data_IF_702533747266
#
_entry.id   IF_702533747266
#
_cell.length_a   1.000
_cell.length_b   1.000
_cell.length_c   1.000
_cell.angle_alpha   90.00
_cell.angle_beta   90.00
_cell.angle_gamma   90.00
#
_symmetry.space_group_name_H-M   'P 1'
#
loop_
_entity.id
_entity.type
_entity.pdbx_description
1 polymer ?
#
# COMPACT_ATOMS: atom_id res chain seq x y z
N UNK A 1 -20.68 42.45 53.52
CA UNK A 1 -21.62 41.05 53.82
C UNK A 1 -21.27 39.98 52.99
N UNK A 2 -21.00 38.92 53.62
CA UNK A 2 -20.27 37.31 52.72
C UNK A 2 -21.45 36.84 52.65
N UNK A 3 -21.74 35.82 51.45
CA UNK A 3 -21.94 34.62 51.29
C UNK A 3 -21.51 33.75 50.52
N UNK A 4 -20.64 33.21 50.16
CA UNK A 4 -20.26 31.33 50.83
C UNK A 4 -20.61 30.42 49.87
N UNK A 5 -20.10 30.02 48.85
CA UNK A 5 -20.05 28.77 47.95
C UNK A 5 -20.71 27.50 48.99
N UNK A 6 -21.72 26.94 48.47
CA UNK A 6 -22.36 25.64 48.57
C UNK A 6 -21.68 24.90 47.79
N UNK A 7 -20.67 23.69 48.09
CA UNK A 7 -20.29 22.67 47.37
C UNK A 7 -21.31 21.80 48.06
N UNK A 8 -21.63 21.14 47.62
CA UNK A 8 -22.27 19.87 48.27
C UNK A 8 -21.30 18.65 48.46
N UNK A 9 -21.00 18.52 49.61
CA UNK A 9 -20.14 17.34 49.70
C UNK A 9 -20.54 15.86 49.40
N UNK A 10 -19.39 14.62 48.65
CA UNK A 10 -20.17 13.65 47.99
C UNK A 10 -20.41 13.03 49.44
N UNK A 11 -21.36 12.16 49.73
CA UNK A 11 -21.68 11.28 50.66
C UNK A 11 -20.78 10.02 50.87
N UNK A 12 -19.81 10.42 51.90
CA UNK A 12 -18.77 9.17 52.32
C UNK A 12 -19.50 8.27 52.83
N UNK A 13 -19.12 7.07 51.47
CA UNK A 13 -19.92 6.24 51.92
C UNK A 13 -19.15 4.82 53.49
N UNK A 14 -20.10 4.67 54.10
CA UNK A 14 -20.32 4.03 55.28
C UNK A 14 -19.51 3.07 55.28
N UNK A 15 -18.67 2.59 56.67
CA UNK A 15 -17.97 1.47 56.96
C UNK A 15 -18.84 0.03 57.07
N UNK A 16 -18.95 -0.53 56.19
CA UNK A 16 -19.64 -2.52 55.77
C UNK A 16 -20.67 -2.07 55.33
N UNK A 17 -20.53 -1.33 53.92
CA UNK A 17 -21.40 -1.58 52.82
C UNK A 17 -20.98 -2.37 51.74
N UNK A 18 -21.04 -3.92 51.75
CA UNK A 18 -20.76 -4.65 50.17
C UNK A 18 -21.23 -3.85 48.97
N UNK A 19 -20.77 -3.71 48.37
CA UNK A 19 -20.85 -3.37 46.80
C UNK A 19 -21.08 -4.41 46.20
N UNK A 20 -22.82 -4.27 46.06
CA UNK A 20 -23.56 -5.52 45.19
C UNK A 20 -23.16 -5.07 43.73
N UNK A 21 -22.18 -6.08 42.82
CA UNK A 21 -22.04 -5.92 41.52
C UNK A 21 -22.96 -5.71 40.89
N UNK A 22 -22.98 -5.05 39.77
CA UNK A 22 -24.33 -4.59 38.88
C UNK A 22 -24.19 -5.78 37.76
N UNK A 23 -25.41 -6.12 37.92
CA UNK A 23 -25.68 -7.45 37.08
C UNK A 23 -25.47 -6.85 35.55
N UNK A 24 -24.57 -6.94 34.92
CA UNK A 24 -24.33 -6.90 33.08
C UNK A 24 -23.02 -6.29 32.74
N UNK A 25 -21.80 -7.01 33.37
CA UNK A 25 -20.50 -6.81 33.04
C UNK A 25 -19.58 -7.92 32.27
N UNK A 26 -21.24 -8.90 31.46
CA UNK A 26 -20.57 -9.55 30.34
C UNK A 26 -20.87 -9.55 29.38
N UNK A 27 -20.55 -8.10 28.64
CA UNK A 27 -20.70 -8.26 27.05
C UNK A 27 -19.20 -7.63 26.60
N UNK A 28 -19.27 -9.00 25.78
CA UNK A 28 -18.37 -8.01 24.42
C UNK A 28 -17.35 -8.03 24.18
N UNK A 29 -16.35 -8.91 24.89
CA UNK A 29 -14.79 -9.69 24.31
C UNK A 29 -14.41 -10.43 23.27
N UNK A 30 -16.29 -11.00 22.20
CA UNK A 30 -16.02 -11.79 21.21
C UNK A 30 -16.46 -10.90 19.86
N UNK A 31 -17.01 -9.63 20.38
CA UNK A 31 -17.13 -8.80 19.14
C UNK A 31 -15.88 -7.55 18.47
N UNK A 32 -15.18 -7.80 19.27
CA UNK A 32 -13.96 -7.00 19.32
C UNK A 32 -13.03 -7.53 18.24
N UNK A 33 -12.50 -8.80 18.59
CA UNK A 33 -11.67 -9.59 17.68
C UNK A 33 -12.77 -9.87 16.42
N UNK A 34 -13.50 -9.77 16.07
CA UNK A 34 -13.99 -10.02 14.57
C UNK A 34 -13.80 -8.30 14.10
N UNK A 35 -13.80 -7.50 14.73
CA UNK A 35 -13.32 -6.07 13.75
C UNK A 35 -11.99 -6.16 13.77
N UNK A 36 -11.19 -6.12 14.77
CA UNK A 36 -9.76 -6.41 14.01
C UNK A 36 -9.16 -7.15 13.42
N UNK A 37 -9.82 -8.12 12.89
CA UNK A 37 -8.77 -9.37 12.50
C UNK A 37 -9.71 -8.77 10.79
N UNK A 38 -10.96 -8.47 10.16
CA UNK A 38 -11.84 -7.53 9.50
C UNK A 38 -10.52 -6.12 8.72
N UNK A 39 -10.31 -5.55 9.96
CA UNK A 39 -9.41 -4.33 9.85
C UNK A 39 -7.77 -4.46 9.72
N UNK A 40 -7.20 -5.49 9.88
CA UNK A 40 -5.89 -6.23 9.45
C UNK A 40 -6.08 -6.55 8.08
N UNK A 41 -6.75 -7.67 7.80
CA UNK A 41 -7.49 -7.85 6.50
C UNK A 41 -7.46 -7.16 5.44
N UNK A 42 -7.78 -5.86 6.17
CA UNK A 42 -8.80 -4.78 4.91
C UNK A 42 -7.06 -3.77 4.74
N UNK A 43 -6.82 -3.84 5.29
CA UNK A 43 -5.70 -2.49 5.67
C UNK A 43 -4.33 -3.55 4.92
N UNK A 44 -3.80 -5.01 5.27
CA UNK A 44 -3.36 -5.53 4.15
C UNK A 44 -3.80 -5.44 3.13
N UNK A 45 -4.95 -5.93 2.50
CA UNK A 45 -5.59 -6.02 1.23
C UNK A 45 -5.09 -4.79 0.61
N UNK A 46 -5.54 -3.25 1.03
CA UNK A 46 -5.05 -2.08 0.36
C UNK A 46 -4.41 -1.66 0.58
N UNK A 47 -3.18 -1.83 1.35
CA UNK A 47 -1.48 -1.62 1.58
C UNK A 47 -0.94 -2.63 0.20
N UNK A 48 -1.01 -3.88 0.42
CA UNK A 48 -0.35 -4.70 -0.41
C UNK A 48 -1.41 -4.39 -1.76
N UNK A 49 -2.04 -4.78 -1.97
CA UNK A 49 -2.45 -4.06 -3.17
C UNK A 49 -2.01 -3.09 -3.87
N UNK A 50 -1.92 -1.53 -3.46
CA UNK A 50 -1.29 -0.49 -3.87
C UNK A 50 0.34 -0.98 -4.38
N UNK A 51 0.96 -1.66 -3.24
CA UNK A 51 2.87 -1.97 -3.38
C UNK A 51 2.73 -3.01 -4.10
N UNK A 52 2.07 -3.89 -4.37
CA UNK A 52 2.44 -5.20 -5.13
C UNK A 52 2.05 -5.48 -6.56
N UNK A 53 0.94 -4.40 -7.13
CA UNK A 53 0.66 -3.99 -8.67
C UNK A 53 1.74 -3.35 -9.09
N UNK A 54 2.21 -2.31 -8.47
CA UNK A 54 3.38 -1.64 -9.10
C UNK A 54 4.41 -2.39 -9.73
N UNK A 55 5.26 -2.96 -9.17
CA UNK A 55 6.30 -4.09 -9.90
C UNK A 55 5.82 -5.13 -10.85
N UNK A 56 4.88 -5.92 -10.72
CA UNK A 56 3.69 -6.23 -11.91
C UNK A 56 3.50 -5.70 -13.11
N UNK A 57 3.31 -4.27 -12.94
CA UNK A 57 3.04 -3.27 -14.20
C UNK A 57 4.54 -3.16 -14.98
N UNK A 58 5.59 -2.68 -13.87
CA UNK A 58 7.28 -2.32 -14.03
C UNK A 58 7.64 -3.46 -15.32
N UNK A 59 7.13 -4.73 -14.12
CA UNK A 59 7.89 -5.67 -15.18
C UNK A 59 7.40 -6.28 -16.93
N UNK A 60 5.25 -6.05 -16.76
CA UNK A 60 4.82 -6.40 -18.10
C UNK A 60 5.59 -5.42 -18.97
N UNK A 61 5.63 -3.99 -18.52
CA UNK A 61 6.10 -2.83 -19.14
C UNK A 61 7.72 -2.84 -19.55
N UNK A 62 8.50 -3.21 -18.90
CA UNK A 62 9.76 -3.61 -19.51
C UNK A 62 9.84 -4.72 -20.24
N UNK A 63 8.93 -6.00 -20.36
CA UNK A 63 9.21 -7.02 -21.06
C UNK A 63 8.53 -6.51 -21.86
N UNK A 64 7.25 -5.55 -22.50
CA UNK A 64 7.08 -5.16 -23.70
C UNK A 64 7.59 -4.70 -25.08
N UNK A 65 8.82 -3.73 -24.14
CA UNK A 65 9.62 -3.09 -24.55
C UNK A 65 10.88 -3.86 -24.81
N UNK A 66 11.08 -5.23 -24.21
CA UNK A 66 12.16 -5.74 -24.84
C UNK A 66 11.69 -6.96 -26.08
N UNK A 67 10.31 -7.47 -26.47
CA UNK A 67 9.65 -7.67 -27.16
C UNK A 67 9.88 -6.73 -28.38
N UNK A 68 9.36 -5.88 -28.34
CA UNK A 68 9.72 -4.73 -29.39
C UNK A 68 11.13 -4.55 -30.15
N UNK A 69 12.31 -4.56 -29.31
CA UNK A 69 13.62 -4.59 -29.66
C UNK A 69 13.49 -6.09 -29.90
N UNK A 70 13.81 -7.20 -30.58
CA UNK A 70 14.31 -8.10 -30.71
C UNK A 70 15.18 -8.77 -30.03
N UNK A 71 14.73 -8.51 -28.48
CA UNK A 71 15.83 -8.95 -27.38
C UNK A 71 15.11 -10.02 -26.64
N UNK A 72 14.67 -10.86 -27.21
CA UNK A 72 13.85 -12.14 -26.36
C UNK A 72 14.96 -13.08 -26.15
N UNK A 73 15.74 -12.67 -25.43
CA UNK A 73 17.05 -13.51 -24.80
C UNK A 73 16.42 -14.02 -23.61
N UNK A 74 16.90 -15.35 -23.09
CA UNK A 74 16.36 -15.79 -21.85
C UNK A 74 17.32 -14.72 -20.74
N UNK A 75 18.53 -14.64 -21.03
CA UNK A 75 19.08 -13.35 -20.19
C UNK A 75 18.34 -12.34 -20.12
N UNK A 76 17.57 -11.75 -20.72
CA UNK A 76 16.85 -10.73 -20.89
C UNK A 76 15.85 -10.58 -20.09
N UNK A 77 14.87 -11.69 -19.79
CA UNK A 77 14.25 -12.11 -18.90
C UNK A 77 14.62 -12.27 -17.36
N UNK A 78 15.55 -12.86 -17.12
CA UNK A 78 15.86 -13.39 -16.16
C UNK A 78 16.85 -12.11 -15.43
N UNK A 79 17.55 -11.07 -16.29
CA UNK A 79 18.22 -9.91 -15.94
C UNK A 79 17.48 -9.08 -15.19
N UNK A 80 16.17 -8.78 -15.95
CA UNK A 80 15.06 -7.61 -15.72
C UNK A 80 14.52 -8.47 -14.15
N UNK A 81 14.11 -9.74 -14.06
CA UNK A 81 13.18 -9.76 -12.92
C UNK A 81 14.61 -10.15 -12.00
N UNK A 82 15.86 -9.81 -12.00
CA UNK A 82 16.90 -9.95 -10.98
C UNK A 82 16.91 -8.55 -10.46
N UNK A 83 16.88 -7.45 -11.37
CA UNK A 83 17.10 -6.46 -11.25
C UNK A 83 15.65 -5.73 -10.32
N UNK A 84 14.20 -6.05 -10.98
CA UNK A 84 13.68 -5.96 -10.30
C UNK A 84 13.02 -6.34 -8.79
N UNK A 85 14.00 -7.83 -8.77
CA UNK A 85 14.02 -8.39 -7.04
C UNK A 85 14.66 -6.91 -6.08
N UNK A 86 16.10 -7.02 -6.42
CA UNK A 86 16.93 -6.41 -5.78
C UNK A 86 16.15 -5.03 -6.30
N UNK A 87 15.71 -4.10 -7.08
CA UNK A 87 15.44 -3.18 -6.90
C UNK A 87 13.86 -2.81 -6.11
N UNK A 88 13.52 -3.27 -5.67
CA UNK A 88 12.47 -4.16 -4.98
C UNK A 88 12.78 -3.73 -3.42
N UNK A 89 13.71 -5.05 -3.34
CA UNK A 89 14.55 -5.14 -2.07
C UNK A 89 15.29 -4.06 -1.37
N UNK A 90 16.36 -3.37 -2.24
CA UNK A 90 16.57 -2.15 -1.91
C UNK A 90 16.06 -1.00 -1.61
N UNK A 91 14.88 -0.81 -2.33
CA UNK A 91 13.63 0.21 -1.91
C UNK A 91 12.98 -0.22 -0.74
N UNK A 92 12.72 -1.05 -0.36
CA UNK A 92 11.86 -1.48 0.79
C UNK A 92 12.85 -1.15 1.78
N UNK A 93 14.12 -2.44 2.04
CA UNK A 93 15.00 -1.74 2.95
C UNK A 93 15.53 -0.20 3.13
N UNK A 94 16.55 -0.33 2.33
CA UNK A 94 16.86 1.38 2.05
C UNK A 94 15.90 2.58 1.84
N UNK A 95 15.21 2.72 1.42
CA UNK A 95 14.35 3.70 1.45
C UNK A 95 13.01 3.78 2.18
N UNK A 96 12.54 2.85 3.11
CA UNK A 96 11.39 2.41 3.48
C UNK A 96 11.88 2.34 5.42
N UNK A 97 12.75 1.13 5.19
CA UNK A 97 13.27 0.59 6.81
C UNK A 97 14.25 1.38 7.36
N UNK A 98 15.27 1.63 6.80
CA UNK A 98 16.34 2.67 7.41
C UNK A 98 15.95 4.38 6.82
N UNK A 99 15.45 4.31 6.51
CA UNK A 99 15.14 6.28 6.22
C UNK A 99 13.41 6.30 6.53
N UNK A 100 12.51 5.87 6.44
CA UNK A 100 10.97 6.42 6.67
C UNK A 100 10.77 5.91 8.30
N UNK A 101 11.51 4.81 8.50
CA UNK A 101 10.94 4.20 9.65
C UNK A 101 11.64 4.91 11.13
N UNK A 102 13.00 5.17 10.36
CA UNK A 102 13.62 5.77 11.08
C UNK A 102 13.35 7.35 11.39
N UNK A 103 12.66 7.94 10.40
CA UNK A 103 12.43 9.76 10.78
C UNK A 103 11.09 9.29 11.19
N UNK A 104 11.33 9.54 12.36
CA UNK A 104 10.10 10.18 13.70
C UNK A 104 10.41 11.04 13.66
N UNK A 105 8.83 11.90 13.41
CA UNK A 105 8.59 13.36 14.71
C UNK A 105 7.14 12.86 15.55
N UNK A 106 7.78 13.06 16.65
CA UNK A 106 7.39 12.05 18.04
C UNK A 106 6.06 11.24 17.68
N UNK A 107 6.72 10.10 16.89
CA UNK A 107 5.42 8.67 17.17
C UNK A 107 4.61 8.98 15.58
N UNK A 108 4.44 10.31 14.98
CA UNK A 108 3.83 10.57 13.75
C UNK A 108 4.54 10.73 12.02
N UNK A 109 4.19 9.40 12.00
CA UNK A 109 4.63 8.94 10.37
C UNK A 109 4.09 9.56 9.42
N UNK A 110 4.68 10.00 8.21
CA UNK A 110 4.08 10.29 6.84
C UNK A 110 4.94 11.53 6.68
N UNK A 111 4.21 11.56 4.91
CA UNK A 111 4.69 12.67 4.62
C UNK A 111 4.59 14.46 4.76
N UNK A 112 3.43 14.70 5.50
CA UNK A 112 3.30 16.22 6.08
C UNK A 112 4.61 15.86 7.76
N UNK A 113 4.35 14.80 8.66
CA UNK A 113 5.36 14.45 9.61
C UNK A 113 7.01 15.03 9.66
N UNK A 114 7.25 14.46 7.84
CA UNK A 114 8.64 14.99 6.94
C UNK A 114 8.91 16.20 7.08
N UNK A 115 8.00 17.00 6.49
CA UNK A 115 8.01 18.23 5.87
C UNK A 115 7.62 19.26 7.34
N UNK A 116 7.28 18.84 8.21
CA UNK A 116 7.47 19.59 9.83
C UNK A 116 8.49 19.08 10.50
N UNK A 117 9.18 17.91 10.27
CA UNK A 117 10.23 17.78 10.75
C UNK A 117 11.70 18.39 9.95
N UNK A 118 10.99 18.52 9.02
CA UNK A 118 12.54 18.94 7.87
C UNK A 118 12.38 20.96 8.35
N UNK A 119 11.13 21.03 8.22
CA UNK A 119 11.22 22.79 9.16
C UNK A 119 11.77 23.34 10.28
N UNK A 120 11.21 21.89 11.02
CA UNK A 120 11.77 22.19 12.35
C UNK A 120 13.39 21.83 12.63
N UNK A 121 13.85 21.38 11.63
CA UNK A 121 15.40 20.63 11.56
C UNK A 121 16.24 21.91 11.20
N UNK A 122 15.63 22.43 10.08
CA UNK A 122 16.39 23.53 9.11
C UNK A 122 15.99 24.89 9.95
N UNK A 123 15.41 25.57 10.52
CA UNK A 123 15.52 26.65 11.24
C UNK A 123 14.18 27.26 11.10
N UNK A 124 12.99 27.15 10.69
CA UNK A 124 11.85 27.62 11.21
C UNK A 124 11.42 28.96 10.03
N UNK A 125 12.21 29.26 8.86
CA UNK A 125 12.05 30.34 7.86
C UNK A 125 12.14 29.70 6.41
N UNK A 126 13.27 29.02 6.41
CA UNK A 126 13.60 28.64 5.22
C UNK A 126 12.80 28.10 4.00
N UNK A 127 12.60 29.45 3.16
CA UNK A 127 11.84 29.58 1.90
C UNK A 127 12.17 27.87 1.01
N UNK A 128 13.08 27.50 1.12
CA UNK A 128 14.05 26.48 -0.05
C UNK A 128 13.17 25.18 0.93
N UNK A 129 13.04 24.78 2.22
CA UNK A 129 12.23 23.82 2.41
C UNK A 129 11.02 23.94 2.46
N UNK A 130 10.13 25.20 2.60
CA UNK A 130 9.46 25.28 2.07
C UNK A 130 8.77 24.60 0.79
N UNK A 131 9.59 25.14 -0.01
CA UNK A 131 9.22 25.17 -1.83
C UNK A 131 9.34 23.35 -1.85
N UNK A 132 10.78 22.87 -0.98
CA UNK A 132 10.78 21.50 -1.36
C UNK A 132 9.51 20.28 -0.61
N UNK A 133 9.22 20.75 0.31
CA UNK A 133 7.99 20.65 0.86
C UNK A 133 6.39 20.38 -0.06
N UNK A 134 6.31 21.23 -0.40
CA UNK A 134 5.48 21.63 -1.64
C UNK A 134 5.62 20.91 -2.95
N UNK A 135 7.33 20.82 -3.57
CA UNK A 135 7.31 19.63 -4.28
C UNK A 135 7.24 18.62 -4.32
N UNK A 136 7.36 18.11 -2.99
CA UNK A 136 7.51 16.90 -2.58
C UNK A 136 5.99 17.06 -2.62
N UNK A 137 5.47 17.47 -1.79
CA UNK A 137 3.95 17.43 -1.89
C UNK A 137 2.89 16.90 -3.49
N UNK A 138 3.22 18.19 -4.40
CA UNK A 138 3.11 17.60 -5.83
C UNK A 138 3.38 16.63 -6.48
N UNK A 139 4.63 16.20 -6.26
CA UNK A 139 5.01 15.03 -6.35
C UNK A 139 4.12 14.03 -5.73
N UNK A 140 4.00 13.77 -4.58
CA UNK A 140 3.15 12.78 -4.26
C UNK A 140 1.89 12.57 -4.37
N UNK A 141 1.00 14.00 -4.69
CA UNK A 141 -0.14 13.96 -5.14
C UNK A 141 -0.65 13.36 -7.00
N UNK A 142 0.88 14.11 -7.33
CA UNK A 142 0.45 13.11 -8.44
C UNK A 142 1.12 11.54 -8.86
N UNK A 143 1.91 11.32 -7.71
CA UNK A 143 1.58 9.50 -8.06
C UNK A 143 0.71 8.58 -7.44
N UNK A 144 -0.53 9.66 -6.45
CA UNK A 144 -1.55 8.89 -6.19
C UNK A 144 -2.62 9.22 -7.05
N UNK A 145 -1.98 9.71 -8.23
CA UNK A 145 -3.40 9.78 -9.28
C UNK A 145 -3.21 8.96 -10.31
N UNK A 146 -1.52 8.79 -10.61
CA UNK A 146 -1.51 8.28 -11.92
C UNK A 146 -1.24 6.73 -11.35
N UNK A 147 -1.16 5.83 -10.10
CA UNK A 147 -1.33 4.53 -9.86
C UNK A 147 -2.49 4.07 -10.02
N UNK A 148 -3.77 3.90 -9.85
CA UNK A 148 -4.95 3.75 -10.28
C UNK A 148 -5.05 3.70 -11.49
N UNK A 149 -4.88 5.27 -12.52
CA UNK A 149 -5.03 4.83 -13.68
C UNK A 149 -4.14 3.50 -14.13
N UNK A 150 -3.05 3.48 -14.36
CA UNK A 150 -1.88 2.96 -14.90
C UNK A 150 -2.11 1.31 -14.81
N UNK A 151 -2.27 1.05 -13.38
CA UNK A 151 -2.64 -0.42 -12.67
C UNK A 151 -3.63 -1.00 -13.35
N UNK A 152 -5.00 0.12 -13.53
CA UNK A 152 -6.48 -0.54 -14.05
C UNK A 152 -6.08 -0.90 -15.56
N UNK A 153 -5.57 0.17 -16.27
CA UNK A 153 -5.35 0.03 -17.52
C UNK A 153 -4.16 -1.19 -18.15
N UNK A 154 -3.07 -1.37 -17.11
CA UNK A 154 -2.04 -2.19 -17.59
C UNK A 154 -3.22 -3.65 -17.40
N UNK A 155 -4.39 -4.05 -16.41
CA UNK A 155 -5.08 -5.07 -16.12
C UNK A 155 -5.75 -5.40 -17.54
N UNK A 156 -6.63 -4.16 -17.89
CA UNK A 156 -6.96 -4.70 -18.87
C UNK A 156 -6.51 -5.00 -20.61
N UNK A 157 -5.44 -4.20 -20.99
CA UNK A 157 -4.50 -4.14 -22.53
C UNK A 157 -3.86 -5.76 -21.20
N UNK A 158 -3.98 -6.35 -20.74
CA UNK A 158 -3.46 -7.63 -20.57
C UNK A 158 -4.14 -8.95 -21.08
N UNK A 159 -5.72 -8.04 -21.34
CA UNK A 159 -6.98 -8.82 -21.83
C UNK A 159 -6.99 -8.56 -23.49
N UNK A 160 -6.24 -8.05 -23.97
CA UNK A 160 -5.72 -8.22 -25.43
C UNK A 160 -5.16 -9.01 -25.67
N UNK A 161 -4.14 -10.04 -25.33
CA UNK A 161 -3.05 -11.09 -25.43
C UNK A 161 -4.28 -12.48 -25.85
N UNK A 162 -5.83 -12.05 -25.38
CA UNK A 162 -6.96 -13.05 -25.78
C UNK A 162 -7.70 -12.81 -27.01
N UNK A 163 -7.85 -11.41 -27.38
CA UNK A 163 -8.77 -11.03 -28.36
C UNK A 163 -7.50 -9.36 -29.02
N UNK A 164 -7.70 -9.05 -30.25
CA UNK A 164 -7.39 -7.89 -30.88
C UNK A 164 -8.67 -6.97 -30.50
N UNK A 165 -9.76 -7.50 -30.56
CA UNK A 165 -11.26 -6.74 -30.63
C UNK A 165 -11.54 -6.22 -29.58
N UNK A 166 -10.22 -6.54 -28.48
CA UNK A 166 -10.65 -5.45 -27.05
C UNK A 166 -9.44 -4.53 -26.96
N UNK A 167 -8.61 -4.18 -28.22
CA UNK A 167 -8.06 -2.87 -28.44
C UNK A 167 -9.08 -1.59 -28.11
N UNK A 168 -10.16 -1.28 -29.42
CA UNK A 168 -10.56 -0.07 -29.31
C UNK A 168 -11.33 0.10 -27.74
N UNK A 169 -11.71 -1.13 -27.10
CA UNK A 169 -11.92 -1.20 -25.88
C UNK A 169 -11.73 -0.84 -24.51
N UNK A 170 -10.41 -0.67 -24.33
CA UNK A 170 -9.57 -0.58 -23.12
C UNK A 170 -9.73 0.45 -22.57
N UNK A 171 -9.76 1.79 -23.79
CA UNK A 171 -9.57 2.95 -22.77
C UNK A 171 -10.95 3.14 -22.44
N UNK A 172 -12.08 2.79 -23.13
CA UNK A 172 -13.40 3.03 -22.19
C UNK A 172 -14.16 2.25 -21.20
N UNK A 173 -13.26 0.91 -21.07
CA UNK A 173 -13.50 -0.10 -20.43
C UNK A 173 -13.05 0.66 -18.90
N UNK A 174 -11.41 0.81 -19.12
CA UNK A 174 -10.69 1.31 -18.35
C UNK A 174 -11.15 2.76 -16.74
N UNK A 175 -11.91 3.82 -18.69
CA UNK A 175 -12.73 4.60 -17.76
C UNK A 175 -14.16 4.33 -17.28
N UNK A 176 -14.37 3.37 -17.82
CA UNK A 176 -15.69 3.21 -16.81
C UNK A 176 -15.34 2.78 -15.51
N UNK A 177 -14.44 1.43 -15.55
CA UNK A 177 -14.10 0.82 -14.05
C UNK A 177 -13.62 2.38 -13.04
N UNK A 178 -12.75 3.11 -13.65
CA UNK A 178 -12.18 4.11 -12.70
C UNK A 178 -13.67 4.76 -11.96
N UNK A 179 -14.50 5.28 -13.29
CA UNK A 179 -15.12 6.24 -13.00
C UNK A 179 -16.63 5.42 -11.65
N UNK A 180 -16.84 4.17 -11.87
CA UNK A 180 -17.74 2.96 -11.29
C UNK A 180 -16.79 2.95 -9.55
N UNK A 181 -15.56 2.35 -9.81
CA UNK A 181 -14.82 2.51 -8.65
C UNK A 181 -14.35 3.85 -7.46
N UNK A 182 -14.04 5.02 -8.10
CA UNK A 182 -14.39 6.24 -7.39
C UNK A 182 -15.69 6.60 -6.94
N UNK A 183 -17.07 6.58 -7.56
CA UNK A 183 -18.12 6.21 -7.07
C UNK A 183 -18.76 5.38 -5.92
N UNK A 184 -17.99 4.57 -6.19
CA UNK A 184 -18.23 3.99 -4.68
C UNK A 184 -17.67 3.88 -3.52
N UNK A 185 -16.23 4.59 -3.99
CA UNK A 185 -15.73 4.77 -2.75
C UNK A 185 -15.78 6.47 -1.85
N UNK A 186 -16.67 6.91 -2.70
CA UNK A 186 -17.48 7.97 -2.54
C UNK A 186 -18.40 8.09 -1.21
N UNK A 187 -18.85 6.87 -1.05
CA UNK A 187 -19.51 5.98 0.18
C UNK A 187 -19.29 5.88 1.06
N UNK A 188 -17.51 5.76 1.52
CA UNK A 188 -16.90 4.94 2.11
C UNK A 188 -15.37 4.16 1.95
N UNK A 189 -14.51 4.83 2.23
CA UNK A 189 -13.24 4.07 2.18
C UNK A 189 -13.05 3.22 2.71
N UNK A 190 -13.98 2.49 4.08
CA UNK A 190 -13.40 1.22 4.69
C UNK A 190 -14.48 0.19 4.23
N UNK A 191 -15.40 0.41 4.01
CA UNK A 191 -16.55 -0.89 3.07
C UNK A 191 -15.63 -1.14 2.14
N UNK A 192 -15.53 -0.25 1.17
CA UNK A 192 -14.27 -0.76 -0.16
C UNK A 192 -13.04 -1.52 0.45
N UNK A 193 -12.34 -1.13 1.32
CA UNK A 193 -11.14 -2.00 1.93
C UNK A 193 -11.66 -3.20 2.25
N UNK A 194 -12.42 -3.36 3.01
CA UNK A 194 -12.82 -4.57 3.66
C UNK A 194 -13.20 -5.53 3.01
N UNK A 195 -13.65 -5.18 1.38
CA UNK A 195 -13.74 -6.15 0.16
C UNK A 195 -12.76 -6.28 -0.29
N UNK A 196 -12.22 -5.20 -0.17
CA UNK A 196 -10.89 -5.48 -1.39
C UNK A 196 -9.78 -6.72 -0.53
N UNK A 197 -9.52 -6.51 0.62
CA UNK A 197 -8.77 -7.42 1.63
C UNK A 197 -8.69 -8.71 0.95
N UNK A 198 -9.71 -9.87 1.06
CA UNK A 198 -10.37 -11.02 0.63
C UNK A 198 -9.71 -11.14 -1.07
N UNK A 199 -9.91 -9.90 -1.76
CA UNK A 199 -9.83 -10.26 -3.26
C UNK A 199 -7.88 -10.62 -3.28
N UNK A 200 -7.80 -9.84 -2.72
CA UNK A 200 -5.91 -8.89 -3.23
C UNK A 200 -5.43 -10.65 -2.43
N UNK A 201 -5.98 -10.96 -1.30
CA UNK A 201 -5.19 -12.33 -0.98
C UNK A 201 -5.35 -13.46 -2.00
N UNK A 202 -6.87 -13.38 -2.66
CA UNK A 202 -6.74 -14.91 -3.72
C UNK A 202 -5.94 -14.48 -4.90
N UNK A 203 -5.66 -13.03 -5.36
CA UNK A 203 -4.67 -12.40 -6.04
C UNK A 203 -3.33 -13.05 -6.04
N UNK A 204 -2.85 -12.93 -4.51
CA UNK A 204 -1.54 -13.24 -4.70
C UNK A 204 -1.20 -15.07 -4.37
N UNK A 205 -2.35 -15.42 -3.76
CA UNK A 205 -2.33 -16.69 -3.74
C UNK A 205 -2.04 -17.44 -5.17
N UNK A 206 -3.13 -16.93 -6.12
CA UNK A 206 -3.06 -16.80 -7.30
C UNK A 206 -1.66 -17.04 -8.53
N UNK A 207 -1.32 -15.95 -8.29
CA UNK A 207 0.39 -16.02 -8.66
C UNK A 207 0.94 -16.74 -8.04
N UNK A 208 1.21 -16.60 -6.62
CA UNK A 208 2.53 -17.74 -5.89
C UNK A 208 2.16 -18.97 -6.59
N UNK A 209 0.67 -19.34 -6.68
CA UNK A 209 0.75 -21.10 -6.80
C UNK A 209 0.96 -21.29 -8.70
N UNK A 210 0.56 -20.35 -9.25
CA UNK A 210 0.68 -20.30 -10.86
C UNK A 210 2.19 -20.21 -10.94
N UNK A 211 2.83 -19.11 -10.40
CA UNK A 211 4.34 -19.09 -10.69
C UNK A 211 4.91 -20.16 -9.77
N UNK A 212 4.41 -21.23 -8.67
CA UNK A 212 5.53 -22.13 -8.41
C UNK A 212 5.23 -23.61 -9.29
N UNK A 213 3.62 -23.38 -9.79
CA UNK A 213 3.71 -24.63 -10.67
C UNK A 213 4.25 -24.39 -11.71
N UNK A 214 4.92 -23.81 -12.55
CA UNK A 214 5.49 -22.88 -13.61
C UNK A 214 7.25 -23.06 -13.54
N UNK A 215 7.69 -23.25 -12.57
CA UNK A 215 8.90 -23.00 -11.77
C UNK A 215 9.41 -24.65 -12.58
N UNK A 216 9.41 -25.42 -12.76
CA UNK A 216 9.95 -27.27 -13.18
C UNK A 216 9.98 -26.49 -14.69
N UNK A 217 9.23 -25.70 -15.26
CA UNK A 217 9.55 -25.89 -16.55
C UNK A 217 10.56 -24.79 -17.04
N UNK A 218 11.02 -23.78 -16.46
CA UNK A 218 12.15 -22.92 -16.44
C UNK A 218 13.10 -22.78 -15.16
N UNK A 219 13.47 -23.82 -14.55
CA UNK A 219 14.41 -23.93 -13.46
C UNK A 219 15.68 -22.50 -13.19
N UNK A 220 15.91 -22.35 -14.58
CA UNK A 220 17.07 -20.99 -14.84
C UNK A 220 16.26 -20.03 -14.14
N UNK A 221 14.80 -19.67 -13.81
CA UNK A 221 14.43 -18.44 -13.71
C UNK A 221 14.93 -18.26 -11.66
N UNK A 222 15.24 -18.88 -11.18
CA UNK A 222 15.78 -18.88 -9.67
C UNK A 222 16.85 -17.88 -9.80
N UNK A 223 17.84 -18.43 -10.44
CA UNK A 223 18.88 -17.41 -11.14
C UNK A 223 18.55 -16.10 -10.88
N UNK A 224 18.09 -15.45 -11.30
CA UNK A 224 17.39 -14.39 -11.11
C UNK A 224 17.66 -13.69 -9.57
N UNK A 225 17.55 -14.83 -8.73
CA UNK A 225 18.07 -14.13 -7.28
C UNK A 225 19.21 -14.14 -7.14
N UNK A 226 19.66 -14.01 -7.31
CA UNK A 226 21.92 -13.91 -7.66
C UNK A 226 21.62 -12.55 -8.22
N UNK A 227 21.95 -11.10 -7.36
CA UNK A 227 22.33 -10.12 -7.90
C UNK A 227 23.12 -9.81 -9.93
N UNK A 228 24.32 -10.93 -9.39
CA UNK A 228 24.99 -11.24 -10.93
C UNK A 228 24.20 -10.79 -11.92
N UNK A 229 22.77 -11.51 -11.88
CA UNK A 229 21.91 -11.76 -13.26
C UNK A 229 21.89 -10.34 -13.95
N UNK A 230 20.98 -9.56 -12.63
CA UNK A 230 20.91 -7.96 -12.96
C UNK A 230 22.46 -7.19 -13.16
N UNK A 231 23.39 -6.69 -13.01
CA UNK A 231 24.71 -6.90 -13.18
C UNK A 231 25.38 -6.72 -14.43
N UNK A 232 25.02 -8.25 -14.51
CA UNK A 232 25.14 -9.01 -16.31
C UNK A 232 24.28 -8.45 -17.39
N UNK A 233 23.29 -7.95 -17.39
CA UNK A 233 22.33 -7.37 -17.96
C UNK A 233 22.58 -6.03 -18.38
N UNK A 234 23.12 -5.09 -17.45
CA UNK A 234 23.41 -4.14 -17.30
C UNK A 234 24.79 -3.47 -18.04
N UNK A 235 25.10 -4.64 -18.11
CA UNK A 235 26.71 -4.35 -18.72
C UNK A 235 27.01 -4.68 -20.54
#
# INVERSE_FOLDING_TARGET
>A
MTQHSDVSQPNALKPGQTIKPLPGADHDHAHEKGNLISLVIGSIGVVYGDIGTSPLYALRESLSHSVKADRLTEEAVIGSISLLIFALAFTVTIKYVLFLMRADNRGEGGTLSLMALAQSALGGNSKFVFLMGVAGAALFSGDAIITPAISVMSAIEGLELVTDRLKEFVAPITITILVTLFWVQSHGTARVAAFFGPIMIIFFLTIAILGALHIPDAPQILTAFDPRAGISFLA
#
